data_IF_217307393990
#
_entry.id   IF_217307393990
#
_cell.length_a   1.000
_cell.length_b   1.000
_cell.length_c   1.000
_cell.angle_alpha   90.00
_cell.angle_beta   90.00
_cell.angle_gamma   90.00
#
_symmetry.space_group_name_H-M   'P 1'
#
loop_
_entity.id
_entity.type
_entity.pdbx_description
1 polymer ?
#
# COMPACT_ATOMS: atom_id res chain seq x y z
N UNK A 1 -25.85 28.89 -7.18
CA UNK A 1 -25.44 27.52 -6.66
C UNK A 1 -25.15 26.60 -7.72
N UNK A 2 -24.20 26.30 -7.90
CA UNK A 2 -23.71 24.75 -8.96
C UNK A 2 -21.97 24.75 -8.27
N UNK A 3 -21.42 25.84 -7.55
CA UNK A 3 -19.86 25.68 -7.14
C UNK A 3 -19.93 24.98 -6.28
N UNK A 4 -20.85 25.25 -5.18
CA UNK A 4 -20.57 24.39 -4.02
C UNK A 4 -21.19 22.75 -3.66
N UNK A 5 -22.18 22.32 -5.28
CA UNK A 5 -22.38 21.04 -4.84
C UNK A 5 -21.16 20.28 -5.25
N UNK A 6 -20.98 20.96 -6.49
CA UNK A 6 -19.04 20.65 -7.09
C UNK A 6 -18.10 20.09 -6.16
N UNK A 7 -17.85 20.91 -5.44
CA UNK A 7 -16.88 21.37 -3.99
C UNK A 7 -17.01 20.18 -2.67
N UNK A 8 -18.76 20.17 -3.04
CA UNK A 8 -19.16 18.84 -1.92
C UNK A 8 -18.92 17.40 -2.32
N UNK A 9 -19.77 17.64 -3.49
CA UNK A 9 -19.16 15.60 -4.51
C UNK A 9 -17.73 15.40 -4.73
N UNK A 10 -16.84 16.48 -5.03
CA UNK A 10 -15.57 16.17 -5.27
C UNK A 10 -14.71 16.17 -3.43
N UNK A 11 -15.36 16.95 -2.52
CA UNK A 11 -14.74 16.03 -1.11
C UNK A 11 -15.24 14.75 -0.93
N UNK A 12 -16.18 14.45 -0.63
CA UNK A 12 -16.84 12.98 -0.87
C UNK A 12 -15.95 12.51 -1.93
N UNK A 13 -15.81 12.44 -3.05
CA UNK A 13 -14.60 11.48 -3.66
C UNK A 13 -13.65 11.35 -2.94
N UNK A 14 -12.92 12.27 -2.48
CA UNK A 14 -11.47 12.46 -1.82
C UNK A 14 -11.21 11.58 -0.42
N UNK A 15 -12.82 11.57 0.20
CA UNK A 15 -12.79 11.27 1.55
C UNK A 15 -12.48 9.82 0.99
N UNK A 16 -14.24 9.37 0.44
CA UNK A 16 -14.07 7.99 0.09
C UNK A 16 -12.95 7.19 -0.32
N UNK A 17 -11.99 7.74 -1.16
CA UNK A 17 -10.95 7.60 -1.77
C UNK A 17 -9.93 7.31 -1.12
N UNK A 18 -9.03 7.80 -0.15
CA UNK A 18 -8.96 7.72 1.38
C UNK A 18 -8.96 6.44 2.35
N UNK A 19 -10.09 6.47 2.33
CA UNK A 19 -10.89 5.45 3.37
C UNK A 19 -10.59 4.02 2.89
N UNK A 20 -10.94 4.39 1.46
CA UNK A 20 -10.91 2.54 0.81
C UNK A 20 -9.53 2.60 0.61
N UNK A 21 -8.63 3.35 0.52
CA UNK A 21 -6.76 3.13 0.49
C UNK A 21 -6.35 2.55 1.53
N UNK A 22 -7.49 2.98 2.76
CA UNK A 22 -6.54 2.76 3.83
C UNK A 22 -7.57 1.00 4.27
N UNK A 23 -8.54 0.82 4.20
CA UNK A 23 -9.14 -0.25 4.05
C UNK A 23 -8.57 -1.26 3.30
N UNK A 24 -8.05 -1.29 1.81
CA UNK A 24 -6.98 -1.60 1.35
C UNK A 24 -5.95 -2.24 2.11
N UNK A 25 -5.38 -0.68 2.69
CA UNK A 25 -3.79 -1.01 3.17
C UNK A 25 -3.85 -1.74 4.35
N UNK A 26 -5.09 -1.72 4.97
CA UNK A 26 -4.95 -2.98 6.27
C UNK A 26 -5.30 -4.39 5.99
N UNK A 27 -6.29 -4.31 4.61
CA UNK A 27 -6.66 -5.99 4.27
C UNK A 27 -5.29 -6.68 3.71
N UNK A 28 -4.70 -5.74 3.34
CA UNK A 28 -3.43 -6.22 2.93
C UNK A 28 -2.42 -6.59 3.81
N UNK A 29 -2.05 -6.02 4.74
CA UNK A 29 -1.52 -6.35 5.95
C UNK A 29 -2.08 -7.14 6.69
N UNK A 30 -3.10 -8.04 6.70
CA UNK A 30 -3.69 -8.79 7.77
C UNK A 30 -3.80 -10.01 6.74
N UNK A 31 -3.81 -9.49 5.13
CA UNK A 31 -3.41 -10.69 4.64
C UNK A 31 -2.15 -11.68 4.28
N UNK A 32 -1.00 -10.53 4.55
CA UNK A 32 0.69 -10.60 4.40
C UNK A 32 0.75 -11.77 5.63
N UNK A 33 0.01 -10.75 6.97
CA UNK A 33 0.45 -11.26 8.58
C UNK A 33 -0.25 -12.93 8.51
N UNK A 34 -1.18 -13.11 8.14
CA UNK A 34 -2.10 -14.35 8.09
C UNK A 34 -0.61 -15.57 7.34
N UNK A 35 -0.46 -14.93 6.33
CA UNK A 35 0.44 -15.79 5.48
C UNK A 35 2.05 -16.61 5.88
N UNK A 36 2.37 -15.16 6.50
CA UNK A 36 3.96 -15.07 7.00
C UNK A 36 4.10 -14.94 8.92
N UNK A 37 3.36 -14.80 9.69
CA UNK A 37 2.81 -14.87 10.76
C UNK A 37 3.96 -13.60 11.18
N UNK A 38 3.17 -12.51 12.04
CA UNK A 38 3.57 -11.34 12.83
C UNK A 38 4.67 -11.18 13.27
N UNK A 39 5.05 -12.70 14.24
CA UNK A 39 6.81 -12.14 14.60
C UNK A 39 7.65 -12.41 13.83
N UNK A 40 6.97 -13.52 12.53
CA UNK A 40 8.41 -13.52 11.54
C UNK A 40 8.57 -11.91 10.24
N UNK A 41 7.24 -11.08 10.37
CA UNK A 41 7.08 -10.43 10.05
C UNK A 41 7.94 -9.41 10.36
N UNK A 42 7.97 -8.98 11.71
CA UNK A 42 8.73 -7.93 12.35
C UNK A 42 10.31 -8.29 12.40
N UNK A 43 10.63 -9.52 12.60
CA UNK A 43 11.64 -10.09 12.60
C UNK A 43 12.58 -10.16 10.89
N UNK A 44 11.86 -9.84 9.75
CA UNK A 44 11.75 -9.70 8.62
C UNK A 44 12.33 -8.22 8.20
N UNK A 45 11.39 -7.66 9.07
CA UNK A 45 11.57 -6.20 8.63
C UNK A 45 13.02 -5.43 8.46
N UNK A 46 13.25 -5.40 7.50
CA UNK A 46 14.77 -4.39 7.10
C UNK A 46 14.68 -2.73 8.01
N UNK A 47 15.87 -2.56 8.67
CA UNK A 47 15.89 -0.93 9.19
C UNK A 47 15.54 0.15 7.78
N UNK A 48 14.21 -0.07 7.03
CA UNK A 48 14.07 1.31 6.33
C UNK A 48 13.75 2.51 6.86
N UNK A 49 14.48 3.60 6.89
CA UNK A 49 13.57 4.75 6.82
C UNK A 49 12.84 4.89 5.40
N UNK A 50 11.08 5.46 6.26
CA UNK A 50 10.30 5.85 5.26
C UNK A 50 11.10 6.73 3.82
N UNK A 51 11.03 5.66 2.78
CA UNK A 51 11.67 7.19 1.57
C UNK A 51 10.79 8.21 1.68
N UNK A 52 11.29 9.32 1.43
CA UNK A 52 10.55 10.73 1.29
C UNK A 52 9.46 10.79 -0.21
N UNK A 53 9.46 9.56 -1.06
CA UNK A 53 8.41 9.74 -1.93
C UNK A 53 7.42 9.05 -1.65
N UNK A 54 7.74 8.23 -0.16
CA UNK A 54 5.98 7.58 0.26
C UNK A 54 5.95 8.23 0.89
N UNK A 55 6.36 9.46 1.97
CA UNK A 55 5.98 10.74 2.94
C UNK A 55 5.19 11.84 1.84
N UNK A 56 5.82 12.33 0.50
CA UNK A 56 5.30 13.21 -0.39
C UNK A 56 3.74 12.94 -1.13
N UNK A 57 3.91 11.37 -1.57
CA UNK A 57 2.16 10.54 -1.84
C UNK A 57 1.65 10.60 -0.87
N UNK A 58 1.72 10.93 0.38
CA UNK A 58 0.62 11.04 1.53
C UNK A 58 -0.02 12.43 0.99
N UNK A 59 0.18 13.49 0.46
CA UNK A 59 -0.30 14.45 0.51
C UNK A 59 -1.59 14.54 -1.10
N UNK A 60 -1.47 13.34 -1.93
CA UNK A 60 -2.20 13.28 -3.46
C UNK A 60 -2.85 11.40 -2.81
N UNK A 61 -4.42 12.30 -2.22
CA UNK A 61 -5.01 10.92 -1.88
C UNK A 61 -5.38 10.24 -2.52
N UNK A 62 -5.35 10.52 -4.19
CA UNK A 62 -5.35 9.03 -5.61
C UNK A 62 -3.88 8.81 -5.76
N UNK A 63 -3.11 9.48 -5.52
CA UNK A 63 -1.32 8.74 -5.88
C UNK A 63 -1.19 7.39 -5.33
N UNK A 64 -1.59 7.65 -3.71
CA UNK A 64 -0.96 6.34 -2.83
C UNK A 64 -1.74 5.64 -3.15
N UNK A 65 -3.13 5.01 -3.64
CA UNK A 65 -4.16 3.99 -4.35
C UNK A 65 -2.93 3.38 -5.39
N UNK A 66 -2.78 3.94 -6.56
CA UNK A 66 -2.05 3.64 -7.33
C UNK A 66 -0.82 2.56 -7.43
N UNK A 67 0.01 2.98 -5.72
CA UNK A 67 1.24 2.57 -5.17
C UNK A 67 0.71 1.65 -4.51
N UNK A 68 -0.42 1.44 -3.81
CA UNK A 68 -1.09 0.33 -3.06
C UNK A 68 -1.30 -0.72 -4.62
N UNK A 69 -2.27 -0.58 -5.60
CA UNK A 69 -2.58 -1.25 -6.05
C UNK A 69 -1.48 -1.80 -7.11
N UNK A 70 -0.62 -1.26 -7.31
CA UNK A 70 1.16 -1.78 -7.89
C UNK A 70 1.73 -2.60 -6.88
N UNK A 71 1.55 -2.54 -5.59
CA UNK A 71 2.09 -3.36 -4.45
C UNK A 71 1.08 -4.44 -4.78
N UNK A 72 0.08 -4.65 -4.75
CA UNK A 72 -1.15 -5.94 -4.81
C UNK A 72 -0.41 -6.74 -5.97
N UNK A 73 -0.52 -6.33 -7.45
CA UNK A 73 -0.29 -6.69 -8.50
C UNK A 73 1.02 -7.36 -8.37
N UNK A 74 1.75 -6.61 -8.35
CA UNK A 74 3.56 -7.52 -8.20
C UNK A 74 3.61 -8.57 -7.06
N UNK A 75 2.81 -8.58 -6.07
CA UNK A 75 2.73 -9.60 -5.45
C UNK A 75 1.60 -10.82 -6.08
N UNK A 76 1.00 -10.30 -7.09
CA UNK A 76 -0.40 -11.49 -7.08
C UNK A 76 0.75 -12.32 -8.67
N UNK A 77 0.98 -11.30 -9.53
CA UNK A 77 1.64 -11.87 -10.72
C UNK A 77 2.59 -11.99 -10.91
N UNK A 78 3.89 -11.29 -9.69
CA UNK A 78 5.24 -11.79 -10.07
C UNK A 78 5.96 -12.66 -8.76
N UNK A 79 5.15 -12.36 -7.75
CA UNK A 79 5.70 -13.20 -6.65
C UNK A 79 4.66 -14.72 -6.58
N UNK A 80 3.66 -14.45 -6.44
CA UNK A 80 2.94 -15.86 -6.33
C UNK A 80 2.51 -16.53 -7.57
N UNK A 81 2.42 -16.14 -8.61
CA UNK A 81 2.33 -16.69 -10.17
C UNK A 81 3.99 -17.58 -10.58
N UNK A 82 4.83 -16.92 -9.79
CA UNK A 82 6.11 -17.43 -9.95
C UNK A 82 6.58 -18.71 -8.96
N UNK A 83 5.49 -18.82 -7.58
CA UNK A 83 5.73 -19.75 -6.46
C UNK A 83 6.60 -19.12 -5.49
N UNK A 84 6.65 -17.62 -5.59
CA UNK A 84 7.49 -16.99 -4.25
C UNK A 84 7.01 -16.82 -3.56
N UNK A 85 7.01 -16.82 -1.78
CA UNK A 85 6.24 -16.44 -0.95
C UNK A 85 6.12 -15.44 -0.65
N UNK A 86 4.57 -14.94 0.40
CA UNK A 86 4.97 -13.50 0.97
C UNK A 86 5.53 -13.06 1.82
N UNK A 87 6.65 -14.11 2.28
CA UNK A 87 7.82 -13.66 2.99
C UNK A 87 8.68 -12.79 2.33
N UNK A 88 8.93 -13.67 1.25
CA UNK A 88 10.21 -12.82 0.13
C UNK A 88 9.84 -11.47 -0.59
N UNK A 89 7.97 -11.29 -0.55
CA UNK A 89 7.66 -10.44 -0.65
C UNK A 89 7.79 -9.72 -0.07
N UNK A 90 7.72 -9.40 1.22
CA UNK A 90 7.43 -8.39 2.46
C UNK A 90 9.23 -8.51 2.93
N UNK A 91 10.17 -9.44 2.03
CA UNK A 91 11.33 -8.85 2.09
C UNK A 91 11.73 -7.92 1.04
N UNK A 92 11.40 -8.34 0.03
CA UNK A 92 11.26 -7.15 -1.63
C UNK A 92 11.11 -5.87 -1.14
N UNK A 93 9.68 -5.54 -0.27
CA UNK A 93 9.51 -4.49 0.48
C UNK A 93 9.87 -3.61 1.14
N UNK A 94 10.48 -4.68 2.27
CA UNK A 94 11.24 -4.07 3.05
C UNK A 94 12.86 -3.58 2.73
N UNK A 95 13.46 -3.93 1.96
CA UNK A 95 14.99 -4.33 1.42
C UNK A 95 15.06 -3.66 0.40
N UNK A 96 14.41 -2.88 -0.29
CA UNK A 96 14.40 -2.10 -1.78
C UNK A 96 15.48 -1.09 -1.26
N UNK A 97 16.70 -0.96 -1.00
CA UNK A 97 17.91 0.40 -1.16
C UNK A 97 17.25 0.71 -2.84
N UNK A 98 18.09 1.89 -2.82
CA UNK A 98 17.64 3.31 -3.87
C UNK A 98 17.55 2.37 -5.37
N UNK A 99 16.34 2.97 -5.84
CA UNK A 99 16.40 3.34 -7.48
C UNK A 99 15.90 4.34 -7.58
#
# INVERSE_FOLDING_TARGET
MIAGMFEQDLAAYMIFGLIVNFVFSILFGLYLSKNIGLEQMMRSKGDKEQSLFVKLSLFIPYAKMFITLYRVAILQIYFLNRGYTHQEYWIYLTNTEET
#
